data_IF_667160168317
#
_entry.id   IF_667160168317
#
_cell.length_a   1.000
_cell.length_b   1.000
_cell.length_c   1.000
_cell.angle_alpha   90.00
_cell.angle_beta   90.00
_cell.angle_gamma   90.00
#
_symmetry.space_group_name_H-M   'P 1'
#
loop_
_entity.id
_entity.type
_entity.pdbx_description
1 polymer ?
#
# COMPACT_ATOMS: atom_id res chain seq x y z
N UNK A 1 -12.28 10.99 18.12
CA UNK A 1 -13.79 11.32 17.24
C UNK A 1 -12.76 12.37 15.90
N UNK A 2 -11.21 12.01 15.91
CA UNK A 2 -10.81 12.44 14.52
C UNK A 2 -10.54 12.17 13.42
N UNK A 3 -10.06 10.65 13.22
CA UNK A 3 -9.64 9.91 12.44
C UNK A 3 -10.35 9.80 11.36
N UNK A 4 -12.24 10.23 11.42
CA UNK A 4 -13.46 9.79 10.45
C UNK A 4 -13.45 10.50 9.25
N UNK A 5 -12.93 12.20 10.21
CA UNK A 5 -13.04 13.62 9.11
C UNK A 5 -11.85 13.13 8.13
N UNK A 6 -11.02 12.72 8.03
CA UNK A 6 -9.59 12.38 7.36
C UNK A 6 -9.85 11.70 6.47
N UNK A 7 -10.46 10.47 6.70
CA UNK A 7 -10.88 9.20 6.03
C UNK A 7 -11.82 9.25 4.63
N UNK A 8 -12.90 10.56 5.00
CA UNK A 8 -14.11 10.96 4.89
C UNK A 8 -13.79 11.90 4.02
N UNK A 9 -12.93 12.91 3.93
CA UNK A 9 -12.77 13.87 2.89
C UNK A 9 -11.50 13.44 1.79
N UNK A 10 -10.69 12.30 1.82
CA UNK A 10 -10.34 11.57 1.08
C UNK A 10 -10.84 10.67 -0.02
N UNK A 11 -11.86 10.49 0.77
CA UNK A 11 -12.73 9.39 0.27
C UNK A 11 -13.73 10.34 -0.88
N UNK A 12 -13.92 11.41 -0.48
CA UNK A 12 -14.13 12.74 -1.54
C UNK A 12 -13.57 13.19 -2.69
N UNK A 13 -12.36 13.06 -2.46
CA UNK A 13 -11.45 13.56 -3.59
C UNK A 13 -11.58 12.33 -3.77
N UNK A 14 -11.08 11.30 -4.10
CA UNK A 14 -11.08 9.93 -4.50
C UNK A 14 -12.53 9.48 -5.41
N UNK A 15 -13.36 10.17 -4.93
CA UNK A 15 -15.00 9.65 -5.80
C UNK A 15 -14.91 10.56 -6.98
N UNK A 16 -14.05 11.78 -6.70
CA UNK A 16 -13.87 13.57 -7.74
C UNK A 16 -12.71 12.88 -8.79
N UNK A 17 -11.71 12.05 -8.78
CA UNK A 17 -10.48 11.79 -9.38
C UNK A 17 -9.65 10.14 -9.54
N UNK A 18 -10.74 9.16 -9.02
CA UNK A 18 -9.85 7.65 -8.53
C UNK A 18 -10.11 7.28 -9.81
N UNK A 19 -10.31 7.73 -10.65
CA UNK A 19 -10.74 6.88 -11.70
C UNK A 19 -11.66 5.60 -12.60
N UNK A 20 -12.53 5.62 -11.19
CA UNK A 20 -13.51 4.44 -10.58
C UNK A 20 -12.66 3.05 -10.17
N UNK A 21 -11.36 3.33 -9.54
CA UNK A 21 -10.61 2.15 -9.02
C UNK A 21 -11.73 2.13 -7.63
N UNK A 22 -11.95 1.00 -6.81
CA UNK A 22 -12.76 1.02 -5.54
C UNK A 22 -11.98 1.83 -4.48
N UNK A 23 -11.73 2.33 -3.37
CA UNK A 23 -11.15 2.81 -2.33
C UNK A 23 -11.35 1.88 -0.84
N UNK A 24 -10.26 1.42 -0.93
CA UNK A 24 -10.90 0.61 0.29
C UNK A 24 -9.69 0.97 1.23
N UNK A 25 -10.58 1.53 2.38
CA UNK A 25 -10.06 1.86 3.45
C UNK A 25 -9.74 0.71 4.97
N UNK A 26 -8.69 0.72 5.49
CA UNK A 26 -8.07 -0.08 6.27
C UNK A 26 -7.43 0.40 7.32
N UNK A 27 -7.88 0.05 9.02
CA UNK A 27 -7.89 0.69 9.96
C UNK A 27 -6.74 0.35 10.43
N UNK A 28 -5.93 0.88 10.74
CA UNK A 28 -4.16 0.21 11.31
C UNK A 28 -4.18 0.86 13.00
N UNK A 29 -4.49 -0.22 13.56
CA UNK A 29 -3.96 -0.10 15.20
C UNK A 29 -2.86 0.08 15.64
N UNK A 30 -2.32 1.25 16.18
CA UNK A 30 -0.69 1.26 16.89
C UNK A 30 -0.22 1.48 15.43
N UNK A 31 -0.88 2.62 14.50
CA UNK A 31 0.25 2.87 13.36
C UNK A 31 0.70 1.99 12.59
N UNK A 32 0.60 0.74 12.66
CA UNK A 32 1.29 -0.46 11.85
C UNK A 32 0.78 -0.52 10.37
N UNK A 33 1.69 -0.37 9.49
CA UNK A 33 0.77 -0.46 7.82
C UNK A 33 0.87 -1.30 7.35
N UNK A 34 2.41 -2.49 7.49
CA UNK A 34 2.97 -3.06 7.06
C UNK A 34 1.80 -5.07 7.40
N UNK A 35 1.65 -4.77 8.54
CA UNK A 35 0.89 -5.89 9.17
C UNK A 35 -1.14 -5.72 8.49
N UNK A 36 -1.11 -4.86 9.17
CA UNK A 36 -3.11 -4.73 8.41
C UNK A 36 -3.08 -4.81 6.86
N UNK A 37 -1.75 -4.50 6.00
CA UNK A 37 -2.18 -4.89 4.58
C UNK A 37 -1.54 -6.14 4.19
N UNK A 38 -1.25 -6.54 4.97
CA UNK A 38 -0.58 -8.08 4.65
C UNK A 38 -2.01 -9.09 5.23
N UNK A 39 -2.50 -8.72 6.26
CA UNK A 39 -3.67 -9.59 6.79
C UNK A 39 -4.74 -9.26 5.57
N UNK A 40 -4.53 -8.09 4.70
CA UNK A 40 -5.51 -7.70 4.44
C UNK A 40 -5.64 -8.30 2.90
N UNK A 41 -4.39 -9.10 2.21
CA UNK A 41 -3.77 -9.57 1.48
C UNK A 41 -3.98 -11.42 1.07
N UNK A 42 -3.87 -11.84 2.43
CA UNK A 42 -4.11 -12.87 3.16
C UNK A 42 -5.57 -13.29 3.11
N UNK A 43 -6.28 -12.64 3.65
CA UNK A 43 -7.88 -12.22 3.67
C UNK A 43 -8.48 -12.71 2.14
N UNK A 44 -7.76 -12.28 1.17
CA UNK A 44 -8.64 -11.89 -0.22
C UNK A 44 -7.70 -12.80 -0.63
N UNK A 45 -6.85 -13.58 -0.63
CA UNK A 45 -6.52 -15.10 -1.41
C UNK A 45 -7.11 -16.08 -0.76
N UNK A 46 -7.40 -16.27 0.41
CA UNK A 46 -8.61 -16.80 1.45
C UNK A 46 -10.28 -16.95 0.56
N UNK A 47 -10.50 -16.00 0.28
CA UNK A 47 -12.03 -15.74 -0.20
C UNK A 47 -11.81 -16.10 -1.49
N UNK A 48 -10.59 -16.03 -2.75
CA UNK A 48 -10.48 -16.17 -3.80
C UNK A 48 -9.49 -16.94 -4.00
N UNK A 49 -9.42 -17.99 -3.69
CA UNK A 49 -8.45 -19.04 -3.41
C UNK A 49 -7.81 -19.17 -5.63
N UNK A 50 -6.60 -19.53 -5.87
CA UNK A 50 -6.39 -19.53 -6.80
C UNK A 50 -6.19 -18.72 -7.94
N UNK A 51 -6.44 -17.02 -7.37
CA UNK A 51 -6.20 -15.79 -8.02
C UNK A 51 -4.49 -15.40 -8.07
N UNK A 52 -3.72 -14.90 -8.94
CA UNK A 52 -2.58 -13.57 -8.42
C UNK A 52 -2.79 -12.93 -8.20
N UNK A 53 -2.32 -12.15 -7.51
CA UNK A 53 -2.26 -10.92 -6.56
C UNK A 53 -1.40 -9.85 -6.86
N UNK A 54 -0.96 -9.07 -7.85
CA UNK A 54 -0.67 -8.16 -7.95
C UNK A 54 -0.50 -6.70 -7.41
N UNK A 55 0.62 -6.31 -6.73
CA UNK A 55 0.68 -5.47 -5.48
C UNK A 55 1.42 -4.31 -6.62
N UNK A 56 1.31 -2.98 -6.79
CA UNK A 56 1.88 -2.49 -7.33
C UNK A 56 2.92 -1.14 -6.37
N UNK A 57 3.61 -1.17 -5.82
CA UNK A 57 4.13 -0.30 -4.95
C UNK A 57 5.18 0.70 -5.29
N UNK A 58 4.61 2.35 -5.38
CA UNK A 58 5.68 3.19 -5.87
C UNK A 58 6.41 3.62 -4.81
N UNK A 59 7.92 3.04 -5.82
CA UNK A 59 9.31 4.26 -5.33
C UNK A 59 9.21 5.24 -5.47
N UNK A 60 9.49 6.70 -4.65
CA UNK A 60 10.06 7.58 -4.74
C UNK A 60 11.88 7.76 -4.80
N UNK A 61 11.86 7.95 -6.23
CA UNK A 61 13.64 7.94 -6.66
C UNK A 61 13.98 9.53 -6.83
N UNK A 62 14.57 10.18 -5.91
CA UNK A 62 15.28 11.52 -5.81
C UNK A 62 16.77 11.76 -6.50
N UNK A 63 16.78 12.56 -7.46
CA UNK A 63 17.84 13.01 -7.64
C UNK A 63 19.21 12.63 -7.46
N UNK A 64 19.01 13.01 -5.92
CA UNK A 64 20.63 13.50 -5.11
C UNK A 64 20.40 12.34 -3.87
N UNK A 65 20.96 11.50 -4.03
CA UNK A 65 21.76 10.26 -3.36
C UNK A 65 21.64 10.56 -1.62
N UNK A 66 22.66 11.85 -1.40
CA UNK A 66 22.92 12.08 0.15
C UNK A 66 21.49 12.80 0.81
N UNK A 67 20.28 13.48 0.41
CA UNK A 67 19.20 13.38 0.81
C UNK A 67 18.60 11.79 1.01
N UNK A 68 18.79 11.22 -0.15
CA UNK A 68 17.67 9.81 -0.27
C UNK A 68 18.20 8.53 0.96
N UNK A 69 18.75 9.32 2.28
CA UNK A 69 19.46 8.64 3.71
C UNK A 69 18.14 8.55 4.51
N UNK A 70 16.94 9.26 4.27
CA UNK A 70 15.93 9.12 5.23
C UNK A 70 15.04 8.56 4.50
N UNK A 71 14.92 6.69 4.49
CA UNK A 71 14.21 5.75 4.98
C UNK A 71 12.38 6.06 3.96
N UNK A 72 12.80 5.54 2.87
CA UNK A 72 11.66 4.58 2.06
C UNK A 72 11.73 2.81 3.15
N UNK A 73 12.03 3.31 4.23
CA UNK A 73 11.83 1.55 4.71
C UNK A 73 10.65 0.77 4.42
N UNK A 74 9.33 1.47 4.35
CA UNK A 74 8.34 1.13 4.29
C UNK A 74 7.89 0.20 3.27
N UNK A 75 8.61 0.75 2.00
CA UNK A 75 8.54 -0.13 0.34
C UNK A 75 9.15 -1.16 0.97
N UNK A 76 10.49 -1.53 1.14
CA UNK A 76 11.59 -2.11 1.75
C UNK A 76 11.02 -3.45 2.85
N UNK A 77 10.46 -3.17 4.04
CA UNK A 77 9.47 -3.75 4.51
C UNK A 77 8.27 -4.13 4.29
N UNK A 78 7.15 -3.62 3.04
CA UNK A 78 6.91 -3.90 2.31
C UNK A 78 6.65 -5.30 1.49
N UNK A 79 7.98 -5.39 0.56
CA UNK A 79 8.21 -6.22 -0.45
C UNK A 79 8.75 -7.49 0.81
N UNK A 80 9.41 -7.23 1.61
CA UNK A 80 10.03 -8.83 2.57
C UNK A 80 9.00 -9.34 3.45
N UNK A 81 7.97 -8.93 3.52
CA UNK A 81 6.52 -9.25 4.55
C UNK A 81 5.69 -10.07 3.07
N UNK A 82 5.89 -9.22 1.78
CA UNK A 82 4.63 -9.51 0.55
C UNK A 82 5.21 -10.73 -0.10
N UNK A 83 6.64 -11.18 0.13
CA UNK A 83 7.56 -12.11 -0.41
C UNK A 83 7.31 -13.25 -0.25
N UNK A 84 7.03 -13.53 1.25
CA UNK A 84 6.37 -14.49 1.81
C UNK A 84 4.78 -15.28 1.45
N UNK A 85 4.05 -14.36 1.18
CA UNK A 85 2.70 -14.73 0.44
C UNK A 85 2.80 -15.32 -0.50
N UNK A 86 2.23 -16.37 -0.82
CA UNK A 86 2.29 -17.20 -1.72
C UNK A 86 1.06 -16.58 -3.39
N UNK A 87 1.86 -16.59 -4.39
CA UNK A 87 0.73 -15.90 -5.70
C UNK A 87 0.67 -14.34 -5.67
N UNK A 88 1.60 -13.88 -4.52
CA UNK A 88 1.59 -12.15 -4.59
C UNK A 88 2.83 -11.90 -5.42
N UNK A 89 2.38 -10.84 -6.57
CA UNK A 89 3.82 -9.99 -7.40
C UNK A 89 3.80 -9.10 -7.13
N UNK A 90 5.10 -8.67 -6.75
CA UNK A 90 5.27 -7.18 -5.64
C UNK A 90 6.26 -6.44 -7.42
N UNK A 91 5.32 -5.16 -7.58
CA UNK A 91 6.26 -4.43 -8.97
C UNK A 91 6.11 -3.36 -8.24
N UNK A 92 7.86 -2.97 -8.22
CA UNK A 92 8.33 -1.81 -7.52
C UNK A 92 8.02 -1.12 -9.09
N UNK A 93 7.55 0.98 -9.07
CA UNK A 93 7.69 1.47 -9.85
C UNK A 93 8.65 2.83 -9.53
N UNK A 94 9.33 3.30 -9.80
CA UNK A 94 9.95 4.47 -9.83
C UNK A 94 9.15 5.55 -9.87
N UNK A 95 9.10 6.85 -9.18
CA UNK A 95 8.71 7.79 -9.51
C UNK A 95 9.26 8.77 -8.85
N UNK A 96 9.94 9.86 -10.02
CA UNK A 96 10.43 10.80 -10.25
C UNK A 96 10.05 12.02 -9.59
N UNK A 97 10.56 12.27 -8.75
CA UNK A 97 9.83 13.90 -8.30
C UNK A 97 10.61 14.80 -7.78
#
# INVERSE_FOLDING_TARGET
MQWWDRAQRFRAYWNLWGDHLPLKILLSPYRAIVAPLVKYIESLDHQRPGLTLTVILPEIVVRHWRHRLLRNRLAARLRRALRSLPRVVVTTVPFHV
#
